data_IF_477349322832
#
_entry.id   IF_477349322832
#
_cell.length_a   1.000
_cell.length_b   1.000
_cell.length_c   1.000
_cell.angle_alpha   90.00
_cell.angle_beta   90.00
_cell.angle_gamma   90.00
#
_symmetry.space_group_name_H-M   'P 1'
#
loop_
_entity.id
_entity.type
_entity.pdbx_description
1 polymer ?
#
# COMPACT_ATOMS: atom_id res chain seq x y z
N UNK A 1 -8.27 -25.95 5.42
CA UNK A 1 -7.55 -25.75 6.29
C UNK A 1 -7.89 -24.98 7.81
N UNK A 2 -8.72 -24.25 7.98
CA UNK A 2 -9.24 -24.00 9.49
C UNK A 2 -10.14 -25.32 9.61
N UNK A 3 -11.70 -25.41 8.94
CA UNK A 3 -12.01 -26.87 9.41
C UNK A 3 -11.15 -27.69 8.98
N UNK A 4 -10.36 -28.29 8.80
CA UNK A 4 -9.44 -29.54 8.77
C UNK A 4 -8.54 -29.39 9.87
N UNK A 5 -8.32 -28.38 10.70
CA UNK A 5 -8.08 -28.84 11.80
C UNK A 5 -8.85 -28.26 12.94
N UNK A 6 -9.66 -27.32 12.97
CA UNK A 6 -10.72 -27.52 13.76
C UNK A 6 -11.89 -28.48 14.20
N UNK A 7 -11.91 -29.34 13.17
CA UNK A 7 -12.97 -30.18 13.01
C UNK A 7 -14.44 -30.05 12.65
N UNK A 8 -14.82 -31.09 13.43
CA UNK A 8 -16.37 -31.01 13.30
C UNK A 8 -17.04 -30.19 14.64
N UNK A 9 -15.96 -29.97 15.74
CA UNK A 9 -16.14 -29.27 16.97
C UNK A 9 -15.38 -28.07 17.35
N UNK A 10 -16.36 -27.14 17.25
CA UNK A 10 -15.52 -25.82 17.53
C UNK A 10 -15.74 -25.75 18.81
N UNK A 11 -14.29 -25.62 19.64
CA UNK A 11 -13.83 -25.34 21.24
C UNK A 11 -12.51 -24.98 21.07
N UNK A 12 -12.56 -24.32 22.29
CA UNK A 12 -11.90 -23.23 22.75
C UNK A 12 -10.05 -23.66 22.08
N UNK A 13 -9.87 -25.55 22.75
CA UNK A 13 -9.04 -26.11 22.47
C UNK A 13 -8.51 -26.37 20.88
N UNK A 14 -9.64 -26.53 20.11
CA UNK A 14 -9.40 -26.76 18.54
C UNK A 14 -8.88 -25.57 18.08
N UNK A 15 -9.52 -24.53 18.49
CA UNK A 15 -8.98 -22.90 18.09
C UNK A 15 -7.82 -22.45 18.74
N UNK A 16 -7.07 -23.04 19.89
CA UNK A 16 -5.86 -22.58 20.29
C UNK A 16 -4.85 -23.52 19.60
N UNK A 17 -5.10 -24.53 18.96
CA UNK A 17 -4.65 -25.75 18.23
C UNK A 17 -3.91 -25.37 16.53
N UNK A 18 -5.51 -24.39 16.55
CA UNK A 18 -5.32 -23.51 15.19
C UNK A 18 -4.74 -22.16 15.13
N UNK A 19 -4.40 -21.68 15.98
CA UNK A 19 -3.46 -19.98 16.22
C UNK A 19 -2.49 -20.71 16.14
N UNK A 20 -1.49 -21.45 17.35
CA UNK A 20 -0.55 -22.36 17.35
C UNK A 20 -0.06 -22.56 16.22
N UNK A 21 -0.55 -23.25 14.70
CA UNK A 21 0.00 -23.36 13.49
C UNK A 21 -0.21 -22.22 12.83
N UNK A 22 -0.56 -20.87 13.06
CA UNK A 22 -0.64 -19.85 12.15
C UNK A 22 1.06 -19.13 13.06
N UNK A 23 1.34 -19.38 13.92
CA UNK A 23 2.32 -18.54 14.67
C UNK A 23 4.09 -19.19 13.44
N UNK A 24 3.52 -20.26 12.58
CA UNK A 24 4.77 -20.84 11.20
C UNK A 24 4.71 -19.24 10.26
N UNK A 25 3.65 -18.54 10.18
CA UNK A 25 3.54 -17.74 9.01
C UNK A 25 3.86 -16.39 9.27
N UNK A 26 3.97 -15.21 8.56
CA UNK A 26 4.33 -14.03 8.49
C UNK A 26 2.94 -13.30 8.92
N UNK A 27 3.17 -12.26 10.06
CA UNK A 27 2.43 -11.93 10.97
C UNK A 27 1.13 -11.08 9.86
N UNK A 28 1.38 -10.45 8.82
CA UNK A 28 0.01 -9.89 7.46
C UNK A 28 -0.74 -11.37 7.24
N UNK A 29 0.24 -12.92 7.08
CA UNK A 29 -0.74 -13.50 6.77
C UNK A 29 -1.51 -14.19 7.94
N UNK A 30 -0.90 -14.36 9.26
CA UNK A 30 -1.69 -14.97 10.32
C UNK A 30 -3.02 -13.42 10.60
N UNK A 31 -2.86 -11.90 10.60
CA UNK A 31 -3.43 -11.13 10.56
C UNK A 31 -5.44 -11.70 9.97
N UNK A 32 -4.54 -11.74 8.62
CA UNK A 32 -5.50 -12.33 7.14
C UNK A 32 -6.75 -13.20 7.83
N UNK A 33 -5.92 -14.35 8.03
CA UNK A 33 -6.29 -15.68 8.43
C UNK A 33 -7.25 -15.67 9.69
N UNK A 34 -6.86 -14.69 10.58
CA UNK A 34 -7.45 -14.81 12.13
C UNK A 34 -8.69 -13.46 11.99
N UNK A 35 -8.81 -12.67 10.63
CA UNK A 35 -10.02 -11.50 10.90
C UNK A 35 -10.82 -12.65 9.90
N UNK A 36 -10.59 -13.53 8.77
CA UNK A 36 -11.27 -14.10 8.10
C UNK A 36 -11.92 -15.38 9.29
N UNK A 37 -11.55 -16.36 9.96
CA UNK A 37 -12.07 -16.91 11.37
C UNK A 37 -12.79 -16.19 12.03
N UNK A 38 -12.54 -14.92 12.67
CA UNK A 38 -13.15 -14.51 12.96
C UNK A 38 -14.73 -13.97 12.63
N UNK A 39 -14.76 -13.71 11.43
CA UNK A 39 -15.78 -13.45 11.09
C UNK A 39 -16.83 -14.73 10.65
N UNK A 40 -16.21 -15.97 10.16
CA UNK A 40 -16.83 -16.96 10.24
C UNK A 40 -17.54 -17.48 11.74
N UNK A 41 -16.60 -17.19 12.54
CA UNK A 41 -17.55 -17.88 13.50
C UNK A 41 -18.09 -16.54 14.01
N UNK A 42 -18.02 -15.73 14.30
CA UNK A 42 -19.63 -14.34 14.36
C UNK A 42 -20.23 -14.98 13.44
N UNK A 43 -20.34 -14.92 12.39
CA UNK A 43 -21.37 -16.13 11.58
C UNK A 43 -22.05 -17.02 12.01
N UNK A 44 -21.87 -17.61 12.66
CA UNK A 44 -22.06 -19.42 12.93
C UNK A 44 -22.76 -19.22 14.36
N UNK A 45 -21.91 -18.01 15.11
CA UNK A 45 -23.21 -17.52 16.71
C UNK A 45 -24.23 -17.28 16.10
N UNK A 46 -24.13 -16.20 14.90
CA UNK A 46 -25.51 -15.27 14.86
C UNK A 46 -26.81 -16.51 14.45
N UNK A 47 -26.39 -17.33 13.17
CA UNK A 47 -27.18 -18.44 12.82
C UNK A 47 -27.50 -19.37 14.10
N UNK A 48 -26.95 -19.21 15.35
CA UNK A 48 -27.30 -19.70 16.19
C UNK A 48 -26.63 -21.79 16.44
N UNK A 49 -25.77 -22.06 14.79
CA UNK A 49 -25.05 -22.50 15.04
C UNK A 49 -23.76 -22.96 16.65
N UNK A 50 -23.58 -22.33 17.03
CA UNK A 50 -22.70 -21.96 18.09
C UNK A 50 -22.96 -21.52 19.37
N UNK A 51 -23.61 -22.14 20.47
CA UNK A 51 -23.90 -21.39 21.54
C UNK A 51 -22.82 -20.42 22.34
N UNK A 52 -21.69 -20.33 22.24
CA UNK A 52 -20.94 -19.57 22.81
C UNK A 52 -20.09 -19.13 21.40
N UNK A 53 -20.00 -17.80 21.92
CA UNK A 53 -19.11 -17.00 21.10
C UNK A 53 -17.55 -16.90 21.34
N UNK A 54 -16.96 -17.47 20.28
CA UNK A 54 -15.32 -17.77 20.08
C UNK A 54 -14.54 -16.36 19.50
N UNK A 55 -13.45 -16.25 19.86
CA UNK A 55 -12.77 -15.41 18.90
C UNK A 55 -11.17 -15.72 19.14
N UNK A 56 -10.73 -15.89 18.34
CA UNK A 56 -9.37 -16.18 17.91
C UNK A 56 -8.52 -15.09 18.13
N UNK A 57 -7.55 -14.41 19.18
CA UNK A 57 -6.68 -13.92 19.36
C UNK A 57 -5.35 -13.93 18.82
N UNK A 58 -4.54 -12.68 17.88
CA UNK A 58 -3.36 -12.83 17.39
C UNK A 58 -2.60 -12.93 19.18
N UNK A 59 -1.60 -13.87 18.93
CA UNK A 59 -0.51 -14.22 19.72
C UNK A 59 0.48 -12.67 19.72
N UNK A 60 0.68 -11.84 21.03
CA UNK A 60 1.49 -10.81 21.01
C UNK A 60 2.37 -11.46 20.90
N UNK A 61 3.33 -11.68 19.34
CA UNK A 61 4.56 -11.54 19.42
C UNK A 61 4.98 -10.53 20.04
N UNK A 62 5.91 -10.71 20.86
CA UNK A 62 6.66 -9.30 21.43
C UNK A 62 7.09 -8.63 20.36
N UNK A 63 6.46 -7.31 20.59
CA UNK A 63 6.54 -5.91 18.97
C UNK A 63 7.93 -6.16 19.04
N UNK A 64 8.30 -6.79 17.89
CA UNK A 64 9.45 -6.49 16.95
C UNK A 64 10.07 -5.21 17.16
N UNK A 65 10.80 -4.13 17.71
CA UNK A 65 11.21 -2.66 17.81
C UNK A 65 11.27 -2.71 16.36
N UNK A 66 10.32 -1.96 15.76
CA UNK A 66 10.28 -1.85 14.31
C UNK A 66 10.65 -0.59 14.72
N UNK A 67 12.34 -0.64 13.80
CA UNK A 67 13.39 0.35 14.23
C UNK A 67 12.71 1.45 13.62
N UNK A 68 12.87 2.74 14.01
CA UNK A 68 12.26 3.79 13.90
C UNK A 68 12.30 4.15 12.65
N UNK A 69 11.77 4.23 11.83
CA UNK A 69 11.82 4.63 10.50
C UNK A 69 12.58 5.79 10.12
N UNK A 70 13.88 5.58 9.68
CA UNK A 70 14.85 6.20 9.40
C UNK A 70 14.53 6.77 7.78
N UNK A 71 15.19 8.21 7.66
CA UNK A 71 15.11 9.08 6.91
C UNK A 71 15.94 8.49 5.44
N UNK A 72 15.60 8.00 4.34
CA UNK A 72 16.91 7.76 3.33
C UNK A 72 16.84 8.64 2.56
N UNK A 73 18.16 8.45 2.35
CA UNK A 73 18.65 9.18 0.90
C UNK A 73 17.86 8.80 -0.58
N UNK A 74 17.53 9.55 -0.88
CA UNK A 74 16.64 8.66 -1.87
C UNK A 74 16.87 9.50 -3.25
N UNK A 75 17.78 11.05 -3.39
CA UNK A 75 18.29 11.66 -4.58
C UNK A 75 18.03 11.14 -5.89
N UNK A 76 18.62 9.70 -5.62
CA UNK A 76 19.02 8.69 -7.10
C UNK A 76 18.02 8.43 -7.89
N UNK A 77 16.97 8.50 -7.17
CA UNK A 77 15.25 8.37 -7.90
C UNK A 77 15.03 9.47 -9.20
N UNK A 78 15.80 10.36 -8.58
CA UNK A 78 15.74 11.93 -9.97
C UNK A 78 16.74 11.59 -11.03
N UNK A 79 17.50 10.73 -11.07
CA UNK A 79 18.61 9.99 -12.48
C UNK A 79 17.84 9.42 -13.21
N UNK A 80 18.26 9.03 -14.37
CA UNK A 80 17.65 8.44 -15.55
C UNK A 80 17.81 7.05 -14.95
N UNK A 81 16.56 6.16 -15.87
CA UNK A 81 16.72 4.67 -15.30
C UNK A 81 16.28 4.20 -16.63
N UNK A 82 16.77 2.74 -16.63
CA UNK A 82 15.66 1.83 -17.82
C UNK A 82 14.28 1.74 -17.10
N UNK A 83 13.81 2.14 -16.33
CA UNK A 83 12.34 1.98 -15.95
C UNK A 83 11.91 3.56 -15.61
N UNK A 84 10.97 4.18 -16.84
CA UNK A 84 11.07 5.43 -16.55
C UNK A 84 9.71 5.54 -16.04
N UNK A 85 8.61 4.90 -15.89
CA UNK A 85 7.90 4.58 -15.52
C UNK A 85 7.71 3.82 -13.83
N UNK A 86 8.07 3.25 -13.93
CA UNK A 86 8.76 3.10 -12.41
C UNK A 86 9.42 4.04 -11.34
N UNK A 87 10.12 4.40 -12.49
CA UNK A 87 10.81 5.86 -11.77
C UNK A 87 9.60 6.77 -11.41
N UNK A 88 9.04 7.29 -12.18
CA UNK A 88 7.71 8.13 -12.38
C UNK A 88 6.57 8.02 -11.20
N UNK A 89 6.18 6.54 -11.08
CA UNK A 89 5.62 5.95 -10.08
C UNK A 89 6.26 6.40 -8.83
N UNK A 90 7.39 6.07 -8.24
CA UNK A 90 8.52 6.36 -7.25
C UNK A 90 8.30 7.93 -6.84
N UNK A 91 8.53 8.36 -7.97
CA UNK A 91 8.34 9.95 -7.44
C UNK A 91 7.29 10.56 -7.08
N UNK A 92 6.30 9.72 -7.93
CA UNK A 92 4.65 10.49 -7.86
C UNK A 92 4.09 10.08 -5.96
N UNK A 93 4.74 8.81 -5.53
CA UNK A 93 4.45 8.53 -4.33
C UNK A 93 5.10 9.37 -3.15
N UNK A 94 6.42 9.65 -3.46
CA UNK A 94 7.45 10.16 -2.49
C UNK A 94 7.35 11.69 -1.90
N UNK A 95 7.18 12.26 -3.43
CA UNK A 95 6.77 13.82 -3.53
C UNK A 95 5.58 14.06 -3.18
N UNK A 96 4.36 13.90 -3.68
CA UNK A 96 2.93 13.83 -3.05
C UNK A 96 2.11 12.83 -2.07
N UNK A 97 2.96 11.95 -1.64
CA UNK A 97 2.05 10.93 -0.88
C UNK A 97 0.78 9.99 -1.64
N UNK A 98 0.90 10.07 -3.19
CA UNK A 98 0.04 9.18 -3.72
C UNK A 98 -0.25 8.08 -3.72
N UNK A 99 -1.06 7.24 -3.75
CA UNK A 99 -1.69 5.28 -3.45
C UNK A 99 -1.49 5.23 -5.01
N UNK A 100 -0.50 4.23 -5.01
CA UNK A 100 -0.61 3.64 -6.49
C UNK A 100 -2.18 3.56 -6.88
N UNK A 101 -3.01 3.13 -6.35
CA UNK A 101 -4.19 3.62 -6.85
C UNK A 101 -4.77 4.47 -7.21
N UNK A 102 -4.38 5.77 -6.64
CA UNK A 102 -4.84 6.74 -6.92
C UNK A 102 -4.14 7.51 -8.72
N UNK A 103 -3.30 6.77 -8.26
CA UNK A 103 -1.89 7.21 -9.45
C UNK A 103 -2.63 6.95 -10.74
N UNK A 104 -2.62 5.41 -10.83
CA UNK A 104 -3.32 4.27 -11.59
C UNK A 104 -4.72 5.25 -12.09
N UNK A 105 -5.83 5.65 -11.57
CA UNK A 105 -7.07 6.49 -11.74
C UNK A 105 -6.79 7.41 -12.27
N UNK A 106 -5.65 8.61 -12.05
CA UNK A 106 -5.21 9.98 -12.19
C UNK A 106 -5.81 10.06 -13.86
N UNK A 107 -6.42 10.86 -14.37
CA UNK A 107 -7.03 11.43 -15.53
C UNK A 107 -5.97 12.52 -15.89
N UNK A 108 -5.69 13.11 -16.91
CA UNK A 108 -4.60 14.32 -17.12
C UNK A 108 -5.45 15.40 -17.22
N UNK A 109 -6.90 15.36 -17.12
CA UNK A 109 -7.73 16.38 -17.28
C UNK A 109 -7.62 17.07 -15.44
N UNK A 110 -7.43 16.19 -14.69
CA UNK A 110 -7.35 16.38 -13.23
C UNK A 110 -6.52 17.34 -12.67
N UNK A 111 -4.77 17.14 -13.88
CA UNK A 111 -3.74 17.91 -13.21
C UNK A 111 -3.99 19.33 -13.86
N UNK A 112 -3.53 20.39 -13.42
CA UNK A 112 -3.05 21.93 -13.67
C UNK A 112 -1.91 21.67 -13.48
N UNK A 113 -0.90 22.01 -14.53
CA UNK A 113 0.03 22.49 -14.35
C UNK A 113 0.60 23.93 -14.04
N UNK A 114 -0.22 24.66 -15.10
CA UNK A 114 -0.03 26.61 -14.38
C UNK A 114 -0.31 26.71 -12.91
N UNK A 115 -1.52 25.97 -12.11
CA UNK A 115 -1.75 26.22 -10.77
C UNK A 115 -0.78 24.97 -10.22
N UNK A 116 -0.06 24.28 -10.81
CA UNK A 116 0.58 22.96 -9.94
C UNK A 116 -0.14 22.54 -8.94
N UNK A 117 -1.40 22.17 -9.25
CA UNK A 117 -2.27 21.61 -8.74
C UNK A 117 -2.92 20.24 -9.40
N UNK A 118 -3.01 18.86 -8.66
CA UNK A 118 -3.72 17.82 -8.97
C UNK A 118 -4.77 17.34 -7.97
N UNK A 119 -6.00 17.03 -8.83
CA UNK A 119 -7.06 16.85 -7.90
C UNK A 119 -7.57 15.30 -8.13
N UNK A 120 -7.32 14.68 -6.70
CA UNK A 120 -7.61 13.24 -6.51
C UNK A 120 -9.48 13.36 -6.32
N UNK A 121 -9.33 11.99 -7.25
CA UNK A 121 -10.62 11.97 -6.54
C UNK A 121 -11.13 10.16 -6.26
N UNK A 122 -11.80 9.87 -5.24
CA UNK A 122 -12.08 8.72 -4.62
C UNK A 122 -13.50 8.78 -3.81
N UNK A 123 -14.34 7.50 -4.90
CA UNK A 123 -15.69 7.28 -4.17
C UNK A 123 -16.37 9.23 -4.64
N UNK A 124 -16.89 9.66 -3.32
CA UNK A 124 -17.47 10.55 -2.94
C UNK A 124 -16.59 11.83 -2.55
N UNK A 125 -15.42 11.56 -2.59
CA UNK A 125 -14.40 12.25 -1.57
C UNK A 125 -13.33 12.87 -2.62
N UNK A 126 -12.86 14.17 -2.85
CA UNK A 126 -12.37 14.74 -3.47
C UNK A 126 -11.01 15.62 -2.77
N UNK A 127 -9.76 15.49 -3.28
CA UNK A 127 -8.72 16.87 -2.66
C UNK A 127 -7.83 16.92 -3.76
N UNK A 128 -7.62 18.44 -3.32
CA UNK A 128 -6.29 18.93 -4.11
C UNK A 128 -5.22 18.66 -3.66
N UNK A 129 -4.06 18.00 -4.52
CA UNK A 129 -2.76 18.36 -3.86
C UNK A 129 -1.98 19.17 -4.77
N UNK A 130 -1.22 19.50 -4.32
CA UNK A 130 0.19 20.84 -4.81
C UNK A 130 0.79 19.47 -5.58
N UNK A 131 1.25 20.50 -6.81
CA UNK A 131 2.60 19.11 -7.77
C UNK A 131 3.92 19.72 -7.27
N UNK A 132 4.89 19.43 -6.59
CA UNK A 132 5.79 19.78 -6.68
C UNK A 132 6.64 20.44 -7.76
N UNK A 133 7.68 21.68 -8.22
CA UNK A 133 7.86 21.95 -9.35
C UNK A 133 9.05 21.48 -9.47
N UNK A 134 9.82 20.26 -9.00
CA UNK A 134 10.77 19.64 -9.83
C UNK A 134 9.82 18.18 -10.50
N UNK A 135 8.70 18.08 -10.11
CA UNK A 135 7.82 17.26 -10.88
C UNK A 135 7.46 17.39 -12.79
N UNK A 136 7.11 19.09 -12.35
CA UNK A 136 6.72 19.35 -13.54
C UNK A 136 7.22 18.71 -14.99
N UNK A 137 8.53 18.70 -14.98
CA UNK A 137 9.06 18.36 -16.68
C UNK A 137 8.65 16.94 -16.56
N UNK A 138 8.32 15.99 -15.52
CA UNK A 138 7.87 14.84 -15.61
C UNK A 138 6.81 14.56 -16.05
N UNK A 139 5.35 15.08 -15.63
CA UNK A 139 4.34 15.11 -16.06
C UNK A 139 4.17 15.69 -17.17
N UNK A 140 4.62 16.83 -18.26
CA UNK A 140 4.48 17.79 -19.01
C UNK A 140 4.00 16.94 -20.62
N UNK A 141 5.48 15.84 -20.99
CA UNK A 141 5.05 15.08 -21.57
C UNK A 141 3.90 14.18 -21.90
N UNK A 142 3.18 13.86 -21.02
CA UNK A 142 2.20 13.19 -20.64
C UNK A 142 0.88 13.63 -20.89
N UNK A 143 0.65 14.94 -20.86
CA UNK A 143 -0.37 15.49 -20.89
C UNK A 143 -1.32 15.68 -22.00
N UNK A 144 -0.64 14.89 -23.43
CA UNK A 144 -2.16 14.59 -24.42
C UNK A 144 -2.30 13.08 -24.24
N UNK A 145 -2.32 12.37 -23.35
CA UNK A 145 -2.97 11.58 -23.12
C UNK A 145 -3.86 11.70 -22.28
N UNK A 146 -4.78 10.41 -21.72
CA UNK A 146 -6.23 9.94 -20.70
C UNK A 146 -5.62 10.11 -19.30
N UNK A 147 -4.71 9.21 -19.17
CA UNK A 147 -4.17 8.99 -17.88
C UNK A 147 -2.76 9.14 -18.07
N UNK A 148 -2.35 9.47 -16.58
CA UNK A 148 -1.22 9.17 -16.72
C UNK A 148 0.24 8.09 -17.08
N UNK A 149 -0.56 6.63 -16.44
CA UNK A 149 -0.29 5.70 -16.91
C UNK A 149 -1.26 4.94 -18.04
N UNK A 150 -1.03 4.82 -19.12
CA UNK A 150 -2.45 4.04 -20.02
C UNK A 150 -1.50 3.46 -20.84
N UNK A 151 -2.13 2.79 -21.66
CA UNK A 151 -2.13 1.77 -23.17
C UNK A 151 -3.14 1.63 -23.88
N UNK A 152 -3.15 3.12 -25.12
CA UNK A 152 -4.12 2.96 -25.98
C UNK A 152 -5.50 3.61 -24.93
N UNK A 153 -5.48 4.27 -24.56
CA UNK A 153 -6.44 5.17 -23.54
C UNK A 153 -6.82 4.44 -22.50
N UNK A 154 -6.28 3.53 -21.77
CA UNK A 154 -6.87 2.47 -21.16
C UNK A 154 -5.74 2.32 -19.91
N UNK A 155 -5.71 2.66 -18.60
CA UNK A 155 -5.04 2.81 -17.39
C UNK A 155 -4.75 1.36 -16.95
N UNK A 156 -3.62 1.23 -16.66
CA UNK A 156 -2.90 0.13 -16.59
C UNK A 156 -3.13 -0.53 -15.24
N UNK A 157 -2.99 -1.69 -14.68
CA UNK A 157 -3.03 -2.67 -13.71
C UNK A 157 -2.42 -2.29 -12.72
N UNK A 158 -2.76 -2.21 -11.53
CA UNK A 158 -2.40 -2.48 -10.15
C UNK A 158 -0.70 -3.69 -10.39
N UNK A 159 -0.99 -4.75 -11.06
CA UNK A 159 -0.20 -5.73 -11.38
C UNK A 159 1.07 -5.12 -12.29
N UNK A 160 0.89 -4.69 -13.11
CA UNK A 160 1.37 -3.70 -13.92
C UNK A 160 2.64 -2.88 -12.99
N UNK A 161 2.17 -1.86 -12.31
CA UNK A 161 2.56 -0.39 -11.58
C UNK A 161 3.30 -1.05 -10.58
N UNK A 162 2.96 -2.48 -9.85
CA UNK A 162 4.02 -3.41 -9.13
C UNK A 162 5.32 -3.74 -9.58
N UNK A 163 4.62 -4.38 -10.40
CA UNK A 163 5.98 -4.68 -11.69
C UNK A 163 7.20 -3.32 -11.40
N UNK A 164 6.49 -2.68 -12.32
CA UNK A 164 7.68 -1.62 -13.08
C UNK A 164 7.94 -0.39 -11.62
N UNK A 165 7.35 -1.02 -10.71
CA UNK A 165 8.12 0.25 -9.25
C UNK A 165 9.23 -0.80 -8.41
N UNK A 166 8.57 -1.84 -8.13
CA UNK A 166 9.73 -3.11 -8.33
C UNK A 166 11.50 -3.26 -9.10
N UNK A 167 11.52 -2.95 -10.38
CA UNK A 167 11.82 -3.06 -11.10
C UNK A 167 12.94 -2.18 -11.04
N UNK A 168 12.25 -0.78 -10.79
CA UNK A 168 13.17 0.75 -10.84
C UNK A 168 13.58 0.73 -9.41
N UNK A 169 13.32 0.07 -8.22
CA UNK A 169 13.58 0.15 -6.92
C UNK A 169 14.98 -1.28 -6.80
N UNK A 170 15.01 -1.97 -7.23
CA UNK A 170 15.63 -2.62 -7.31
C UNK A 170 16.82 -2.18 -8.48
N UNK A 171 16.54 -1.31 -9.51
CA UNK A 171 17.49 -0.94 -10.23
C UNK A 171 18.48 0.27 -9.10
N UNK A 172 17.88 1.01 -8.54
CA UNK A 172 18.59 2.03 -7.54
C UNK A 172 19.08 1.56 -6.54
N UNK A 173 19.13 0.11 -6.25
CA UNK A 173 19.54 -0.58 -4.78
C UNK A 173 18.85 -0.57 -3.97
N UNK A 174 17.46 -0.31 -3.89
CA UNK A 174 16.41 -0.48 -2.89
C UNK A 174 15.03 -1.21 -2.85
N UNK A 175 15.75 -2.73 -3.01
CA UNK A 175 14.68 -4.15 -3.53
C UNK A 175 14.02 -4.27 -2.07
N UNK A 176 14.51 -3.83 -1.07
CA UNK A 176 13.91 -3.92 0.31
C UNK A 176 12.05 -2.81 0.16
N UNK A 177 12.57 -1.55 -0.40
CA UNK A 177 11.72 -0.64 0.04
C UNK A 177 10.56 -1.07 -1.45
N UNK A 178 9.52 -0.42 -0.55
CA UNK A 178 7.89 -0.77 -1.46
C UNK A 178 7.28 0.75 -1.58
N UNK A 179 5.78 0.39 -2.15
CA UNK A 179 5.18 1.83 -2.13
C UNK A 179 4.50 2.34 -0.68
N UNK A 180 4.27 1.40 0.27
CA UNK A 180 4.19 1.70 1.51
C UNK A 180 5.28 2.50 1.83
N UNK A 181 6.92 1.79 2.28
CA UNK A 181 7.59 2.69 2.62
C UNK A 181 8.02 3.82 1.79
N UNK A 182 7.98 3.79 0.58
CA UNK A 182 8.24 5.32 -0.18
C UNK A 182 6.99 6.41 0.48
N UNK A 183 5.64 5.64 1.01
CA UNK A 183 4.94 6.35 1.44
C UNK A 183 5.19 7.33 3.06
N UNK A 184 6.17 5.90 3.68
CA UNK A 184 6.22 6.18 5.20
C UNK A 184 7.95 7.41 4.96
N UNK A 185 8.22 7.48 3.93
CA UNK A 185 9.64 8.32 3.57
C UNK A 185 8.91 9.59 3.41
N UNK A 186 7.67 9.69 2.48
CA UNK A 186 7.25 11.05 2.51
C UNK A 186 6.19 11.51 3.38
N UNK A 187 5.95 10.72 4.47
CA UNK A 187 5.28 11.27 5.86
C UNK A 187 6.48 11.89 6.75
N UNK A 188 7.73 11.25 6.40
CA UNK A 188 8.98 11.45 7.49
C UNK A 188 9.69 12.64 7.14
N UNK A 189 9.82 12.99 5.46
CA UNK A 189 10.33 14.62 5.29
C UNK A 189 9.15 15.84 5.66
N UNK A 190 7.43 15.46 5.48
CA UNK A 190 7.21 16.35 5.69
C UNK A 190 6.78 16.67 7.23
N UNK A 191 7.41 15.81 8.34
CA UNK A 191 7.66 15.96 9.75
C UNK A 191 8.84 16.82 9.52
N UNK A 192 9.65 16.30 9.49
CA UNK A 192 11.44 17.46 9.30
C UNK A 192 10.67 18.46 9.23
N UNK A 193 10.50 19.34 7.70
CA UNK A 193 10.33 20.34 7.13
C UNK A 193 9.44 20.89 8.08
N UNK A 194 8.68 21.01 9.06
CA UNK A 194 7.76 20.99 9.94
C UNK A 194 8.26 21.53 11.34
N UNK A 195 9.26 20.89 11.49
CA UNK A 195 10.28 20.47 12.72
C UNK A 195 11.01 21.89 12.75
N UNK A 196 11.85 22.12 11.22
CA UNK A 196 12.42 23.41 11.29
C UNK A 196 12.12 24.73 11.13
N UNK A 197 10.52 24.53 10.94
CA UNK A 197 9.72 25.84 11.46
C UNK A 197 9.60 26.35 12.56
#
# INVERSE_FOLDING_TARGET
QFLDIVGERISETSLKIYQAQLSSLKISAQKRKVSACNQFLYFLYQKGELKTFYRIELLKQAEQQQAKPELLDLESFWQESDFPEGRLLALLILEMGLLPSEILTLKVADINLDFQVLRIKKASQQRIVAIPTRLLPELAPLMDQTYIFEKSGKAYSRQWAFRQLEAFLKEKGFSDLSAQGLREQFILRQIEEKVDL
#
